data_IF_611749140284
#
_entry.id   IF_611749140284
#
_cell.length_a   1.000
_cell.length_b   1.000
_cell.length_c   1.000
_cell.angle_alpha   90.00
_cell.angle_beta   90.00
_cell.angle_gamma   90.00
#
_symmetry.space_group_name_H-M   'P 1'
#
loop_
_entity.id
_entity.type
_entity.pdbx_description
1 polymer ?
#
# COMPACT_ATOMS: atom_id res chain seq x y z
N UNK A 1 -3.17 -2.53 -30.73
CA UNK A 1 -3.34 -1.15 -29.98
C UNK A 1 -1.90 -1.47 -29.06
N UNK A 2 -1.13 -0.63 -28.40
CA UNK A 2 -0.30 -1.43 -27.15
C UNK A 2 -0.96 -0.67 -26.03
N UNK A 3 -1.92 -1.48 -25.23
CA UNK A 3 -1.88 -0.78 -24.04
C UNK A 3 -0.48 -0.96 -23.00
N UNK A 4 0.33 -0.16 -23.02
CA UNK A 4 1.19 -0.06 -22.28
C UNK A 4 0.28 -0.28 -20.60
N UNK A 5 0.56 -1.70 -20.08
CA UNK A 5 -0.03 -1.78 -19.07
C UNK A 5 0.81 -1.03 -17.83
N UNK A 6 0.61 0.23 -17.40
CA UNK A 6 1.02 0.74 -16.49
C UNK A 6 1.55 -0.05 -15.50
N UNK A 7 2.92 -0.55 -15.52
CA UNK A 7 3.41 -1.08 -14.47
C UNK A 7 3.05 -0.77 -13.04
N UNK A 8 2.10 -1.67 -11.97
CA UNK A 8 1.86 -0.82 -11.02
C UNK A 8 2.74 -2.01 -10.11
N UNK A 9 3.70 -1.08 -9.63
CA UNK A 9 4.73 -1.34 -8.21
C UNK A 9 4.20 -1.40 -7.03
N UNK A 10 3.95 -2.50 -6.46
CA UNK A 10 3.71 -2.07 -5.05
C UNK A 10 4.60 -2.95 -4.11
N UNK A 11 4.65 -1.37 -2.82
CA UNK A 11 5.11 -1.86 -2.04
C UNK A 11 4.78 -2.23 -0.68
N UNK A 12 5.87 -2.77 0.40
CA UNK A 12 5.25 -2.50 1.88
C UNK A 12 6.44 -1.91 2.41
N UNK A 13 6.45 -0.80 3.49
CA UNK A 13 6.81 -1.15 4.37
C UNK A 13 7.95 -1.88 5.47
N UNK A 14 9.31 -1.74 5.40
CA UNK A 14 9.80 -2.70 6.64
C UNK A 14 8.77 -2.69 7.94
N UNK A 15 8.26 -1.92 7.93
CA UNK A 15 6.91 -2.01 9.65
C UNK A 15 5.79 -2.93 8.89
N UNK A 16 5.52 -2.54 7.89
CA UNK A 16 4.36 -2.98 7.71
C UNK A 16 5.00 -4.77 6.94
N UNK A 17 5.75 -4.70 6.65
CA UNK A 17 6.17 -6.55 6.58
C UNK A 17 6.56 -7.22 7.58
N UNK A 18 6.90 -6.77 8.89
CA UNK A 18 6.76 -7.25 10.08
C UNK A 18 5.77 -7.34 10.22
N UNK A 19 4.96 -6.47 10.72
CA UNK A 19 3.10 -7.01 11.04
C UNK A 19 2.56 -7.84 10.19
N UNK A 20 2.41 -7.77 8.81
CA UNK A 20 1.52 -8.37 8.09
C UNK A 20 2.21 -9.87 8.13
N UNK A 21 3.09 -10.52 8.51
CA UNK A 21 4.16 -11.87 9.14
C UNK A 21 3.34 -12.19 10.14
N UNK A 22 3.26 -10.94 11.02
CA UNK A 22 2.42 -11.97 12.28
C UNK A 22 1.06 -12.04 12.18
N UNK A 23 0.63 -11.17 11.08
CA UNK A 23 -0.83 -11.47 10.79
C UNK A 23 -1.38 -12.60 10.15
N UNK A 24 -0.14 -13.39 9.74
CA UNK A 24 -0.01 -14.35 8.57
C UNK A 24 -0.36 -14.13 7.17
N UNK A 25 -0.58 -12.84 6.80
CA UNK A 25 -1.16 -11.81 5.11
C UNK A 25 0.52 -12.40 4.64
N UNK A 26 0.06 -12.91 3.28
CA UNK A 26 1.37 -12.92 2.22
C UNK A 26 1.22 -12.01 1.16
N UNK A 27 2.54 -12.52 0.32
CA UNK A 27 2.51 -11.30 -0.50
C UNK A 27 1.35 -10.99 -1.32
N UNK A 28 1.22 -13.14 -2.22
CA UNK A 28 -0.01 -13.04 -2.87
C UNK A 28 -0.92 -12.25 -2.66
N UNK A 29 -1.67 -12.40 -1.20
CA UNK A 29 -3.50 -11.66 -1.17
C UNK A 29 -2.75 -10.46 -0.70
N UNK A 30 -2.26 -9.50 -0.69
CA UNK A 30 -1.42 -8.31 -0.59
C UNK A 30 -1.71 -7.76 -1.75
N UNK A 31 -0.94 -8.55 -3.46
CA UNK A 31 -1.09 -8.13 -4.84
C UNK A 31 -2.45 -8.15 -5.06
N UNK A 32 -2.99 -9.54 -4.91
CA UNK A 32 -4.45 -9.33 -5.12
C UNK A 32 -5.62 -8.38 -4.47
N UNK A 33 -4.81 -7.94 -3.27
CA UNK A 33 -5.91 -6.69 -2.70
C UNK A 33 -5.30 -5.47 -3.36
N UNK A 34 -4.32 -5.50 -4.14
CA UNK A 34 -4.07 -3.68 -4.49
C UNK A 34 -5.10 -4.01 -6.02
N UNK A 35 -5.17 -5.21 -6.97
CA UNK A 35 -6.03 -4.89 -7.90
C UNK A 35 -7.17 -4.67 -7.77
N UNK A 36 -7.76 -5.38 -6.08
CA UNK A 36 -8.78 -5.11 -6.18
C UNK A 36 -9.25 -3.53 -5.38
N UNK A 37 -8.58 -2.70 -5.08
CA UNK A 37 -7.94 -1.05 -4.78
C UNK A 37 -8.55 -1.03 -5.90
N UNK A 38 -7.45 -1.21 -6.78
CA UNK A 38 -7.30 -0.37 -8.40
C UNK A 38 -9.19 -0.41 -8.92
N UNK A 39 -9.59 -1.29 -9.17
CA UNK A 39 -11.07 -1.42 -9.11
C UNK A 39 -12.27 -0.66 -8.28
N UNK A 40 -11.68 -0.03 -7.53
CA UNK A 40 -12.00 0.67 -6.16
C UNK A 40 -13.15 -0.19 -5.25
N UNK A 41 -12.47 -1.48 -4.98
CA UNK A 41 -12.68 -2.17 -4.10
C UNK A 41 -12.10 -1.91 -2.33
N UNK A 42 -12.11 -0.63 -2.01
CA UNK A 42 -11.14 -0.28 -1.14
C UNK A 42 -12.28 0.89 -0.53
N UNK A 43 -12.43 1.53 0.56
CA UNK A 43 -12.83 3.10 1.45
C UNK A 43 -11.71 3.62 0.80
N UNK A 44 -12.25 4.75 -0.08
CA UNK A 44 -11.15 5.87 -0.73
C UNK A 44 -11.29 6.94 0.95
N UNK A 45 -10.05 7.47 1.35
CA UNK A 45 -10.33 8.14 2.67
C UNK A 45 -9.47 9.64 1.89
N UNK A 46 -9.59 9.55 0.33
CA UNK A 46 -9.35 11.10 0.11
C UNK A 46 -7.42 11.46 0.34
N UNK A 47 -6.79 12.30 -1.09
CA UNK A 47 -5.90 12.82 -0.93
C UNK A 47 -4.24 11.20 -1.22
N UNK A 48 -4.97 10.31 -1.98
CA UNK A 48 -4.21 9.83 -2.48
C UNK A 48 -3.92 8.33 -1.09
N UNK A 49 -5.14 8.56 -0.17
CA UNK A 49 -4.92 7.54 1.17
C UNK A 49 -6.18 6.48 1.18
N UNK A 50 -6.09 5.27 0.63
CA UNK A 50 -6.91 3.59 0.74
C UNK A 50 -7.17 3.23 2.03
N UNK A 51 -8.26 3.06 2.47
CA UNK A 51 -8.04 1.63 3.39
C UNK A 51 -8.80 0.63 2.99
N UNK A 52 -7.69 -0.47 3.20
CA UNK A 52 -8.21 -1.95 2.44
C UNK A 52 -8.63 -3.15 3.69
N UNK A 53 -9.61 -3.65 3.76
CA UNK A 53 -9.78 -4.63 4.65
C UNK A 53 -9.49 -6.34 3.82
N UNK A 54 -8.27 -6.69 4.70
CA UNK A 54 -7.40 -7.83 4.37
C UNK A 54 -7.97 -9.01 5.44
N UNK A 55 -7.24 -10.33 4.94
CA UNK A 55 -7.15 -11.32 5.91
C UNK A 55 -8.52 -11.65 6.93
N UNK A 56 -9.61 -12.09 5.54
CA UNK A 56 -11.14 -12.26 5.57
C UNK A 56 -11.67 -11.26 6.85
N UNK A 57 -11.57 -9.88 6.42
CA UNK A 57 -11.93 -8.57 7.01
C UNK A 57 -11.14 -8.86 8.27
N UNK A 58 -10.66 -9.67 8.82
CA UNK A 58 -9.66 -9.61 10.29
C UNK A 58 -8.88 -7.99 10.73
N UNK A 59 -8.10 -7.81 9.46
CA UNK A 59 -7.22 -6.67 9.49
C UNK A 59 -7.92 -5.21 8.29
N UNK A 60 -7.31 -4.04 8.85
CA UNK A 60 -7.11 -3.22 7.95
C UNK A 60 -5.72 -2.79 7.51
N UNK A 61 -5.68 -2.04 6.53
CA UNK A 61 -4.55 -1.52 5.88
C UNK A 61 -4.37 -0.43 5.40
N UNK A 62 -3.68 0.64 5.83
CA UNK A 62 -3.40 2.18 4.80
C UNK A 62 -2.70 1.72 3.79
N UNK A 63 -3.21 1.93 2.83
CA UNK A 63 -2.47 2.20 1.11
C UNK A 63 -2.12 3.78 0.85
N UNK A 64 -0.95 4.13 0.35
CA UNK A 64 -0.91 5.29 -0.42
C UNK A 64 -0.56 4.83 -1.88
N UNK A 65 -1.02 6.04 -2.53
CA UNK A 65 -1.49 5.88 -4.07
C UNK A 65 -1.54 7.40 -4.91
N UNK A 66 -1.04 8.05 -4.57
CA UNK A 66 -1.59 9.27 -4.55
C UNK A 66 -1.14 9.44 -6.22
N UNK A 67 -0.40 9.18 -6.83
CA UNK A 67 0.45 9.37 -8.00
C UNK A 67 -0.44 7.76 -9.05
N UNK A 68 -1.13 7.00 -8.30
CA UNK A 68 -0.91 5.73 -8.99
C UNK A 68 0.12 4.99 -9.70
N UNK A 69 1.27 4.87 -9.64
CA UNK A 69 2.29 4.70 -9.82
C UNK A 69 3.21 3.81 -9.14
N UNK A 70 3.17 4.37 -7.50
CA UNK A 70 3.53 3.42 -6.44
C UNK A 70 2.93 3.13 -5.33
N UNK A 71 2.27 2.28 -4.92
CA UNK A 71 1.27 1.47 -3.88
C UNK A 71 2.13 0.78 -3.02
N UNK A 72 1.35 1.75 -1.59
CA UNK A 72 2.69 1.74 -0.59
C UNK A 72 1.69 1.07 0.43
N UNK A 73 1.54 -0.18 1.02
CA UNK A 73 1.21 -0.42 2.13
C UNK A 73 2.30 0.09 3.39
N UNK A 74 1.39 1.22 4.03
CA UNK A 74 2.09 1.66 5.48
C UNK A 74 1.69 1.42 6.46
N UNK A 75 0.49 0.94 6.98
CA UNK A 75 -0.24 0.80 7.90
C UNK A 75 -1.10 -0.92 8.18
N UNK A 76 -1.08 -1.37 9.38
CA UNK A 76 -2.01 -2.07 9.40
C UNK A 76 -2.60 -2.40 10.66
N UNK A 77 -3.49 -2.70 11.10
CA UNK A 77 -4.57 -3.05 12.75
C UNK A 77 -5.39 -3.92 12.27
N UNK A 78 -5.38 -4.39 13.41
CA UNK A 78 -6.87 -5.43 13.52
C UNK A 78 -8.12 -5.07 13.72
N UNK A 79 -9.32 -5.42 13.36
CA UNK A 79 -10.73 -4.98 13.68
C UNK A 79 -10.63 -4.86 15.12
N UNK A 80 -10.19 -5.67 15.93
CA UNK A 80 -10.52 -5.87 17.34
C UNK A 80 -10.12 -4.67 17.70
N UNK A 81 -8.61 -4.49 17.42
CA UNK A 81 -7.87 -3.67 18.41
C UNK A 81 -8.44 -2.15 17.79
N UNK A 82 -8.83 -1.69 16.28
CA UNK A 82 -9.31 -0.22 15.96
C UNK A 82 -10.52 -0.33 14.86
N UNK A 83 -11.45 0.14 14.58
CA UNK A 83 -12.45 0.60 14.24
C UNK A 83 -11.76 1.75 12.50
N UNK A 84 -11.89 3.00 13.13
CA UNK A 84 -11.20 4.06 12.21
C UNK A 84 -10.10 4.62 12.41
N UNK A 85 -9.65 5.10 11.82
CA UNK A 85 -8.52 5.85 11.67
C UNK A 85 -9.06 7.80 12.00
N UNK A 86 -8.56 8.46 12.88
CA UNK A 86 -8.82 9.89 13.32
C UNK A 86 -8.71 11.25 12.27
N UNK A 87 -8.74 12.39 12.35
CA UNK A 87 -8.52 13.06 11.47
C UNK A 87 -7.11 13.24 11.31
N UNK A 88 -6.00 13.79 12.80
CA UNK A 88 -4.94 14.16 12.82
C UNK A 88 -3.92 12.95 12.29
N UNK A 89 -4.51 11.71 11.97
CA UNK A 89 -3.51 10.20 11.39
C UNK A 89 -4.16 10.48 9.79
N UNK A 90 -5.42 10.89 9.56
CA UNK A 90 -5.45 10.87 8.07
C UNK A 90 -4.72 11.96 7.36
N UNK A 91 -4.39 13.06 8.27
CA UNK A 91 -3.82 14.31 7.74
C UNK A 91 -2.57 13.46 7.77
N UNK A 92 -1.64 12.63 8.61
CA UNK A 92 -0.74 12.53 8.07
C UNK A 92 -0.20 11.77 7.58
N UNK A 93 -1.49 10.40 7.08
CA UNK A 93 -1.22 9.72 5.57
C UNK A 93 -1.58 10.29 4.74
N UNK A 94 -2.32 11.71 4.37
CA UNK A 94 -1.93 12.49 3.39
C UNK A 94 -0.57 12.71 2.68
N UNK A 95 -0.05 13.48 4.34
CA UNK A 95 1.06 14.21 3.30
C UNK A 95 2.49 12.81 3.38
N UNK A 96 2.24 11.95 4.13
CA UNK A 96 3.10 10.41 3.46
C UNK A 96 2.36 9.86 2.03
N UNK A 97 1.29 10.09 1.75
CA UNK A 97 1.29 9.74 0.18
C UNK A 97 1.85 11.01 -0.64
N UNK A 98 1.95 12.13 -0.69
CA UNK A 98 2.42 12.76 -1.14
C UNK A 98 3.67 13.08 -1.31
N UNK A 99 4.47 12.44 -0.26
CA UNK A 99 5.78 12.13 0.08
C UNK A 99 5.95 11.21 -1.11
N UNK A 100 5.75 10.31 -0.89
CA UNK A 100 5.86 8.87 -1.75
C UNK A 100 5.38 9.26 -3.54
N UNK A 101 4.30 10.13 -3.60
CA UNK A 101 3.93 10.61 -5.43
C UNK A 101 5.36 11.19 -5.70
N UNK A 102 6.05 12.12 -4.81
CA UNK A 102 7.24 12.87 -5.41
C UNK A 102 8.60 11.97 -5.17
N UNK A 103 8.69 10.71 -5.41
CA UNK A 103 9.75 9.62 -5.11
C UNK A 103 9.96 9.67 -6.60
N UNK A 104 11.57 9.43 -6.80
CA UNK A 104 11.80 9.11 -7.75
C UNK A 104 12.49 7.61 -7.86
N UNK A 105 12.29 6.89 -8.83
CA UNK A 105 13.21 5.81 -9.04
C UNK A 105 14.18 5.46 -8.32
N UNK A 106 15.29 6.50 -8.47
CA UNK A 106 16.09 6.36 -7.68
C UNK A 106 16.20 6.53 -6.07
N UNK A 107 15.12 7.34 -5.74
CA UNK A 107 15.04 7.16 -4.26
C UNK A 107 14.50 5.72 -3.70
N UNK A 108 13.44 5.44 -5.06
CA UNK A 108 12.89 4.03 -4.17
C UNK A 108 13.33 3.24 -4.00
N UNK A 109 14.78 3.07 -5.00
CA UNK A 109 15.62 1.55 -5.32
C UNK A 109 16.36 1.90 -3.95
N UNK A 110 17.00 3.47 -3.34
CA UNK A 110 18.09 3.25 -2.40
C UNK A 110 16.69 2.99 -1.18
N UNK A 111 15.87 2.95 -0.99
CA UNK A 111 14.71 2.83 0.15
C UNK A 111 14.43 1.13 0.32
N UNK A 112 14.84 0.38 -1.24
CA UNK A 112 14.67 -1.01 -1.23
C UNK A 112 16.35 -1.51 -0.50
N UNK A 113 17.15 -0.83 -1.33
CA UNK A 113 18.50 -1.26 -0.68
C UNK A 113 18.82 -1.18 0.42
N UNK A 114 18.69 -0.21 1.24
CA UNK A 114 18.03 0.08 2.88
C UNK A 114 17.41 -1.16 3.19
N UNK A 115 16.09 -1.56 2.78
CA UNK A 115 15.36 -2.24 2.97
C UNK A 115 14.43 -1.82 3.88
N UNK A 116 13.79 -0.34 4.01
CA UNK A 116 12.75 0.50 4.13
C UNK A 116 11.55 0.22 2.97
N UNK A 117 12.04 -0.17 2.50
CA UNK A 117 10.59 -1.04 1.70
C UNK A 117 11.63 -2.28 0.98
N UNK A 118 9.69 -2.99 1.21
CA UNK A 118 10.00 -4.41 0.14
C UNK A 118 9.24 -4.21 -1.16
N UNK A 119 9.32 -4.16 -2.17
CA UNK A 119 9.02 -4.73 -3.32
C UNK A 119 8.06 -5.98 -3.41
N UNK A 120 6.76 -6.15 -3.46
CA UNK A 120 5.71 -7.42 -3.30
C UNK A 120 5.21 -7.71 -5.14
N UNK A 121 4.96 -6.55 -5.61
CA UNK A 121 4.67 -7.08 -6.87
C UNK A 121 4.69 -5.90 -8.10
N UNK A 122 5.15 -6.40 -9.14
CA UNK A 122 5.46 -5.30 -10.10
C UNK A 122 4.47 -6.13 -10.95
N UNK A 123 3.42 -5.72 -12.11
CA UNK A 123 2.89 -6.21 -13.01
C UNK A 123 3.56 -5.53 -13.90
N UNK A 124 4.56 -5.80 -14.47
CA UNK A 124 5.13 -5.97 -15.56
C UNK A 124 5.47 -7.37 -16.06
N UNK A 125 4.53 -7.92 -17.30
CA UNK A 125 4.46 -9.31 -17.41
C UNK A 125 6.38 -9.78 -17.68
N UNK A 126 6.60 -11.11 -17.10
CA UNK A 126 7.63 -11.59 -17.25
C UNK A 126 7.30 -12.24 -19.20
#
# INVERSE_FOLDING_TARGET
MNDAVETVRTFKTAWFAKAARKALIKDDELCEAIQEVMKGQADDLGGGVFKKRLNKNRHRSIILAKGRRHWVYTYLFAKKDRANIDDPELKAFRQLAELYDRKTDDEIERELTAKELVEICNDGNA
#
